data_IF_139648048918
#
_entry.id   IF_139648048918
#
_cell.length_a   1.000
_cell.length_b   1.000
_cell.length_c   1.000
_cell.angle_alpha   90.00
_cell.angle_beta   90.00
_cell.angle_gamma   90.00
#
_symmetry.space_group_name_H-M   'P 1'
#
loop_
_entity.id
_entity.type
_entity.pdbx_description
1 polymer ?
#
# COMPACT_ATOMS: atom_id res chain seq x y z
N UNK A 1 -3.80 -30.92 -12.81
CA UNK A 1 -2.47 -30.83 -11.92
C UNK A 1 -3.30 -30.31 -10.75
N UNK A 2 -2.84 -31.23 -9.34
CA UNK A 2 -3.60 -31.29 -8.44
C UNK A 2 -3.20 -30.30 -7.24
N UNK A 3 -5.39 -29.75 -7.29
CA UNK A 3 -5.18 -28.73 -5.92
C UNK A 3 -4.84 -29.09 -4.51
N UNK A 4 -5.11 -30.59 -5.12
CA UNK A 4 -4.46 -31.65 -3.59
C UNK A 4 -2.98 -31.56 -3.40
N UNK A 5 -2.30 -31.07 -4.33
CA UNK A 5 -0.43 -30.95 -3.88
C UNK A 5 -0.08 -29.80 -3.25
N UNK A 6 -0.94 -28.49 -3.36
CA UNK A 6 -1.17 -27.42 -2.75
C UNK A 6 -1.50 -27.54 -1.17
N UNK A 7 -2.15 -28.68 -0.58
CA UNK A 7 -2.73 -29.18 0.72
C UNK A 7 -2.69 -30.20 0.94
N UNK A 8 -1.36 -30.81 0.60
CA UNK A 8 -0.88 -31.67 1.20
C UNK A 8 -0.15 -31.62 2.21
N UNK A 9 -0.42 -32.17 3.33
CA UNK A 9 0.41 -31.31 4.76
C UNK A 9 1.59 -31.83 4.86
N UNK A 10 2.68 -31.71 4.88
CA UNK A 10 3.73 -32.74 5.36
C UNK A 10 3.98 -33.26 6.49
N UNK A 11 4.12 -34.77 6.15
CA UNK A 11 3.60 -35.98 7.13
C UNK A 11 3.51 -35.69 9.06
N UNK A 12 2.72 -35.78 9.28
CA UNK A 12 2.38 -36.45 10.68
C UNK A 12 3.76 -36.96 11.01
N UNK A 13 4.33 -36.74 12.09
CA UNK A 13 5.17 -37.70 13.00
C UNK A 13 4.31 -37.74 14.61
N UNK A 14 3.60 -38.58 14.42
CA UNK A 14 2.51 -38.77 16.09
C UNK A 14 3.27 -39.30 16.84
N UNK A 15 2.76 -39.24 18.01
CA UNK A 15 3.40 -39.80 19.15
C UNK A 15 2.53 -38.77 20.27
N UNK A 16 1.35 -39.73 20.66
CA UNK A 16 0.79 -39.39 22.25
C UNK A 16 0.98 -39.72 23.20
N UNK A 17 0.86 -39.07 24.22
CA UNK A 17 0.18 -39.59 25.56
C UNK A 17 -0.25 -38.75 26.62
N UNK A 18 -1.60 -38.23 26.80
CA UNK A 18 -1.96 -38.50 28.76
C UNK A 18 -1.71 -37.36 29.97
N UNK A 19 -2.42 -36.51 30.27
CA UNK A 19 -2.42 -36.15 31.74
C UNK A 19 -2.68 -34.64 32.18
N UNK A 20 -3.65 -34.91 32.81
CA UNK A 20 -3.99 -34.30 34.03
C UNK A 20 -4.02 -32.82 34.52
N UNK A 21 -5.06 -31.98 34.93
CA UNK A 21 -5.08 -30.89 35.67
C UNK A 21 -4.61 -29.72 35.90
N UNK A 22 -5.12 -28.61 35.88
CA UNK A 22 -4.59 -27.69 37.07
C UNK A 22 -5.21 -26.30 36.75
N UNK A 23 -6.13 -25.56 37.39
CA UNK A 23 -6.33 -24.37 37.99
C UNK A 23 -5.48 -22.96 36.97
N UNK A 24 -6.06 -21.82 37.03
CA UNK A 24 -5.96 -20.48 36.49
C UNK A 24 -5.02 -20.21 37.72
N UNK A 25 -4.21 -19.12 37.91
CA UNK A 25 -4.91 -17.27 38.03
C UNK A 25 -4.31 -16.29 36.59
N UNK A 26 -5.27 -15.27 36.44
CA UNK A 26 -4.78 -13.81 36.65
C UNK A 26 -3.06 -13.67 36.63
N UNK A 27 -2.08 -12.91 35.75
CA UNK A 27 -1.11 -12.32 36.18
C UNK A 27 -1.38 -10.92 34.65
N UNK A 28 -1.76 -10.21 34.96
CA UNK A 28 -1.11 -8.85 34.81
C UNK A 28 -0.02 -8.96 34.98
N UNK A 29 0.97 -8.64 33.60
CA UNK A 29 2.62 -8.06 33.41
C UNK A 29 2.39 -6.83 32.91
N UNK A 30 3.27 -5.79 32.72
CA UNK A 30 2.80 -4.75 32.20
C UNK A 30 3.52 -4.83 30.91
N UNK A 31 3.14 -4.43 29.80
CA UNK A 31 3.52 -4.13 28.52
C UNK A 31 4.50 -2.76 28.56
N UNK A 32 5.59 -2.77 29.50
CA UNK A 32 6.78 -1.79 29.38
C UNK A 32 7.21 -1.85 27.24
N UNK A 33 6.59 -1.95 26.46
CA UNK A 33 6.85 -1.44 25.38
C UNK A 33 7.24 0.00 24.95
N UNK A 34 8.46 -0.03 25.21
CA UNK A 34 8.69 1.83 24.69
C UNK A 34 8.05 1.76 23.24
N UNK A 35 7.54 3.02 22.78
CA UNK A 35 7.22 3.97 21.89
C UNK A 35 8.50 3.70 20.77
N UNK A 36 8.20 2.56 19.83
CA UNK A 36 9.31 2.37 18.35
C UNK A 36 9.22 4.14 17.97
N UNK A 37 10.62 4.91 17.96
CA UNK A 37 10.86 6.22 17.42
C UNK A 37 10.22 5.81 15.84
N UNK A 38 9.31 6.72 15.33
CA UNK A 38 8.95 7.02 14.00
C UNK A 38 10.12 7.38 13.13
N UNK A 39 11.08 6.76 12.68
CA UNK A 39 12.15 7.83 11.51
C UNK A 39 13.07 6.45 10.82
N UNK A 40 13.14 4.93 11.55
CA UNK A 40 13.84 4.64 10.54
C UNK A 40 13.20 2.79 10.11
N UNK A 41 12.66 2.52 8.86
CA UNK A 41 12.41 1.56 8.61
C UNK A 41 12.47 1.71 6.83
N UNK A 42 13.15 1.07 6.09
CA UNK A 42 14.27 0.06 5.93
C UNK A 42 14.98 -0.12 5.09
N UNK A 43 16.12 0.02 4.41
CA UNK A 43 17.02 -0.41 3.62
C UNK A 43 16.99 -2.15 3.27
N UNK A 44 16.18 -2.59 3.94
CA UNK A 44 15.69 -4.25 4.08
C UNK A 44 14.33 -4.60 4.40
N UNK A 45 13.59 -5.92 4.11
CA UNK A 45 12.58 -6.02 4.49
C UNK A 45 12.46 -6.85 6.02
N UNK A 46 11.88 -6.47 6.41
CA UNK A 46 11.62 -7.32 7.97
C UNK A 46 10.92 -8.80 7.78
N UNK A 47 11.15 -9.94 8.85
CA UNK A 47 10.40 -10.80 8.61
C UNK A 47 8.72 -10.71 8.58
N UNK A 48 8.34 -9.92 9.37
CA UNK A 48 6.66 -9.32 9.21
C UNK A 48 6.51 -9.41 7.90
N UNK A 49 7.06 -8.65 7.26
CA UNK A 49 6.34 -8.05 5.81
C UNK A 49 7.06 -9.01 5.14
N UNK A 50 8.41 -9.59 4.84
CA UNK A 50 8.43 -11.15 4.03
C UNK A 50 7.14 -12.01 4.45
N UNK A 51 7.03 -12.45 5.21
CA UNK A 51 5.61 -13.68 5.87
C UNK A 51 4.58 -12.79 5.41
N UNK A 52 4.09 -11.56 5.35
CA UNK A 52 2.72 -11.08 4.60
C UNK A 52 2.71 -10.92 3.13
N UNK A 53 3.58 -10.39 2.74
CA UNK A 53 4.04 -10.59 1.29
C UNK A 53 3.72 -11.99 0.86
N UNK A 54 4.42 -13.28 1.32
CA UNK A 54 4.25 -14.57 1.03
C UNK A 54 2.76 -15.04 0.90
N UNK A 55 1.91 -14.65 2.17
CA UNK A 55 0.80 -14.67 2.47
C UNK A 55 -0.60 -14.39 1.03
N UNK A 56 -0.10 -12.73 0.81
CA UNK A 56 -0.81 -12.34 -0.50
C UNK A 56 -0.37 -12.88 -1.54
N UNK A 57 0.60 -13.29 -1.70
CA UNK A 57 1.06 -13.42 -3.05
C UNK A 57 0.31 -15.55 -2.97
N UNK A 58 0.46 -16.27 -2.01
CA UNK A 58 -0.37 -17.17 -1.57
C UNK A 58 -2.01 -17.03 -2.22
N UNK A 59 -2.37 -16.21 -2.04
CA UNK A 59 -3.77 -16.29 -1.74
C UNK A 59 -4.07 -15.60 -2.97
N UNK A 60 -3.68 -14.65 -3.78
CA UNK A 60 -3.68 -14.58 -5.17
C UNK A 60 -3.41 -15.64 -6.20
N UNK A 61 -2.18 -16.47 -5.70
CA UNK A 61 -2.38 -17.31 -7.16
C UNK A 61 -3.06 -18.78 -6.60
N UNK A 62 -3.92 -18.60 -5.33
CA UNK A 62 -5.02 -19.77 -5.08
C UNK A 62 -6.33 -19.18 -5.98
N UNK A 63 -6.52 -18.22 -5.68
CA UNK A 63 -7.43 -17.32 -6.69
C UNK A 63 -7.67 -17.44 -8.31
N UNK A 64 -6.17 -17.62 -8.33
CA UNK A 64 -5.87 -18.19 -10.07
C UNK A 64 -6.66 -19.79 -10.34
N UNK A 65 -6.22 -20.29 -9.22
CA UNK A 65 -6.40 -21.76 -9.59
C UNK A 65 -7.74 -22.20 -9.01
N UNK A 66 -8.56 -21.51 -8.17
CA UNK A 66 -9.54 -21.69 -8.12
C UNK A 66 -10.64 -20.27 -8.26
N UNK A 67 -11.10 -21.11 -9.97
CA UNK A 67 -11.80 -19.56 -10.16
C UNK A 67 -13.54 -19.28 -9.76
N UNK A 68 -13.92 -20.47 -9.35
CA UNK A 68 -14.85 -19.91 -8.29
C UNK A 68 -14.89 -19.48 -6.59
N UNK A 69 -15.49 -18.79 -6.59
CA UNK A 69 -15.59 -17.93 -5.46
C UNK A 69 -15.88 -18.46 -3.92
N UNK A 70 -16.80 -19.55 -4.09
CA UNK A 70 -17.01 -21.07 -3.04
C UNK A 70 -15.95 -21.56 -2.76
N UNK A 71 -15.50 -22.17 -3.22
CA UNK A 71 -13.74 -23.22 -3.39
C UNK A 71 -13.14 -22.22 -2.89
N UNK A 72 -12.88 -21.02 -3.59
CA UNK A 72 -11.52 -20.19 -3.42
C UNK A 72 -11.53 -19.84 -1.79
N UNK A 73 -12.67 -19.48 -1.40
CA UNK A 73 -13.06 -19.23 -0.08
C UNK A 73 -12.93 -20.26 0.87
N UNK A 74 -13.63 -21.63 0.71
CA UNK A 74 -13.06 -22.30 1.42
C UNK A 74 -11.26 -22.69 1.64
N UNK A 75 -10.73 -22.71 0.61
CA UNK A 75 -9.30 -23.15 0.69
C UNK A 75 -8.49 -21.87 0.98
N UNK A 76 -9.39 -20.41 1.28
CA UNK A 76 -8.54 -19.16 1.26
C UNK A 76 -8.45 -19.41 3.15
N UNK A 77 -9.06 -19.57 3.63
CA UNK A 77 -9.23 -20.09 5.25
C UNK A 77 -8.72 -21.26 5.25
N UNK A 78 -8.75 -22.05 5.01
CA UNK A 78 -7.67 -23.13 5.36
C UNK A 78 -5.90 -22.83 5.21
N UNK A 79 -6.07 -21.69 4.07
CA UNK A 79 -4.46 -21.36 4.16
C UNK A 79 -4.63 -20.61 5.74
N UNK A 80 -5.10 -19.66 6.07
CA UNK A 80 -5.13 -19.24 6.75
C UNK A 80 -4.99 -19.59 8.22
N UNK A 81 -5.65 -20.33 8.22
CA UNK A 81 -5.67 -21.85 9.80
C UNK A 81 -4.13 -22.40 9.75
N UNK A 82 -3.39 -22.57 8.60
CA UNK A 82 -2.30 -22.96 8.19
C UNK A 82 -1.24 -21.63 8.67
N UNK A 83 -1.41 -20.81 8.72
CA UNK A 83 -0.68 -19.19 8.71
C UNK A 83 -0.46 -18.99 10.04
N UNK A 84 -1.63 -19.15 11.22
CA UNK A 84 -2.30 -19.13 12.23
C UNK A 84 -1.67 -19.78 13.83
N UNK A 85 -1.50 -21.38 12.80
CA UNK A 85 -0.84 -22.72 13.57
C UNK A 85 0.79 -21.86 14.44
N UNK A 86 0.97 -21.34 13.15
CA UNK A 86 2.70 -20.94 13.12
C UNK A 86 3.36 -19.67 13.74
N UNK A 87 1.87 -18.85 13.70
CA UNK A 87 2.07 -17.34 14.72
C UNK A 87 2.53 -17.63 15.72
N UNK A 88 2.64 -18.06 16.67
CA UNK A 88 2.95 -18.02 17.94
C UNK A 88 4.48 -18.41 18.01
N UNK A 89 5.40 -18.50 17.25
CA UNK A 89 6.66 -19.40 17.04
C UNK A 89 7.57 -18.15 17.73
N UNK A 90 8.57 -17.95 18.49
CA UNK A 90 8.87 -17.12 19.70
C UNK A 90 10.63 -17.23 18.65
N UNK A 91 10.91 -18.27 18.52
CA UNK A 91 12.19 -18.59 17.69
C UNK A 91 12.48 -17.93 16.49
N UNK A 92 13.53 -17.12 16.17
CA UNK A 92 13.58 -16.43 15.13
C UNK A 92 13.97 -17.61 13.88
N UNK A 93 14.98 -18.26 13.88
CA UNK A 93 16.02 -19.45 13.34
C UNK A 93 14.72 -19.96 12.72
N UNK A 94 13.82 -20.89 13.66
CA UNK A 94 12.71 -21.41 13.26
C UNK A 94 11.66 -20.88 12.31
N UNK A 95 11.55 -19.66 12.43
CA UNK A 95 10.45 -18.47 12.05
C UNK A 95 11.09 -18.41 10.49
N UNK A 96 12.40 -18.10 10.30
CA UNK A 96 13.21 -18.52 8.80
C UNK A 96 12.71 -19.43 8.07
N UNK A 97 13.64 -20.23 8.74
CA UNK A 97 13.69 -22.11 8.58
C UNK A 97 11.78 -22.32 7.44
N UNK A 98 11.18 -21.84 8.31
CA UNK A 98 9.31 -21.93 8.07
C UNK A 98 8.93 -21.18 6.99
N UNK A 99 9.34 -19.98 7.04
CA UNK A 99 9.21 -19.14 5.61
C UNK A 99 10.38 -19.96 4.64
N UNK A 100 10.98 -20.08 4.43
CA UNK A 100 12.02 -20.42 3.45
C UNK A 100 11.19 -21.73 2.98
N UNK A 101 10.54 -22.93 4.31
CA UNK A 101 10.27 -23.95 3.33
C UNK A 101 8.57 -23.55 3.09
N UNK A 102 7.75 -22.27 3.24
CA UNK A 102 6.70 -21.89 2.67
C UNK A 102 7.11 -21.37 1.43
N UNK A 103 8.10 -20.57 0.96
CA UNK A 103 8.73 -20.30 -0.23
C UNK A 103 8.91 -21.40 -1.47
N UNK A 104 9.62 -22.51 -0.84
CA UNK A 104 9.84 -23.67 -1.65
C UNK A 104 8.67 -24.22 -2.04
N UNK A 105 7.73 -24.48 -0.69
CA UNK A 105 6.27 -25.25 -1.42
C UNK A 105 5.57 -24.50 -2.31
N UNK A 106 5.49 -22.56 -1.99
CA UNK A 106 5.26 -22.13 -2.69
C UNK A 106 5.61 -22.11 -4.60
N UNK A 107 6.60 -21.99 -4.72
CA UNK A 107 7.72 -21.78 -5.68
C UNK A 107 6.94 -23.43 -6.27
N UNK A 108 6.85 -24.54 -5.66
CA UNK A 108 6.48 -25.63 -6.67
C UNK A 108 5.02 -25.92 -7.04
N UNK A 109 3.88 -24.86 -6.52
CA UNK A 109 2.94 -24.92 -6.20
C UNK A 109 2.36 -23.29 -7.36
N UNK A 110 3.03 -22.69 -7.46
CA UNK A 110 2.38 -21.30 -8.70
C UNK A 110 1.62 -21.80 -9.80
N UNK A 111 0.90 -20.52 -10.12
CA UNK A 111 -0.12 -21.20 -11.27
C UNK A 111 1.04 -20.38 -12.25
N UNK A 112 1.01 -20.97 -13.57
CA UNK A 112 1.72 -20.83 -14.56
C UNK A 112 1.58 -19.47 -15.11
N UNK A 113 0.32 -18.93 -15.21
CA UNK A 113 -0.19 -17.70 -15.76
C UNK A 113 -1.42 -17.28 -15.00
N UNK A 114 -0.63 -16.66 -14.06
CA UNK A 114 -1.19 -15.66 -12.44
C UNK A 114 -2.15 -14.71 -13.02
N UNK A 115 -3.56 -14.70 -12.19
CA UNK A 115 -4.68 -13.72 -12.55
C UNK A 115 -3.53 -12.19 -12.18
N UNK A 116 -3.70 -11.41 -13.12
CA UNK A 116 -3.20 -9.78 -12.93
C UNK A 116 -4.13 -8.75 -13.35
N UNK A 117 -4.53 -7.75 -12.30
CA UNK A 117 -5.04 -6.50 -12.85
C UNK A 117 -5.27 -5.92 -13.52
N UNK A 118 -5.84 -5.95 -14.69
CA UNK A 118 -5.13 -5.12 -15.98
C UNK A 118 -4.39 -4.08 -15.64
N UNK A 119 -4.95 -2.84 -14.70
CA UNK A 119 -3.74 -1.71 -14.87
C UNK A 119 -2.47 -1.87 -13.53
N UNK A 120 -1.90 -3.25 -13.04
CA UNK A 120 -1.13 -3.59 -12.54
C UNK A 120 -0.25 -4.25 -13.55
N UNK A 121 1.46 -3.72 -13.29
CA UNK A 121 2.54 -4.04 -13.89
C UNK A 121 2.27 -5.82 -14.16
N UNK A 122 2.59 -5.80 -15.72
CA UNK A 122 2.31 -7.05 -16.22
C UNK A 122 0.74 -7.55 -16.32
N UNK A 123 0.05 -6.66 -16.26
CA UNK A 123 -1.64 -6.52 -16.65
C UNK A 123 -1.78 -6.29 -18.36
N UNK A 124 -2.91 -6.36 -19.07
CA UNK A 124 -3.14 -6.17 -20.51
C UNK A 124 -3.37 -4.43 -20.71
N UNK A 125 -3.70 -3.70 -19.76
CA UNK A 125 -3.55 -2.85 -20.00
C UNK A 125 -2.87 -1.67 -19.12
N UNK A 126 -1.41 -2.25 -18.76
CA UNK A 126 -0.47 -1.84 -18.30
C UNK A 126 0.14 -0.64 -18.89
N UNK A 127 0.27 0.44 -18.51
CA UNK A 127 0.84 1.37 -19.10
C UNK A 127 -0.07 2.03 -20.89
N UNK A 128 -1.25 1.40 -21.28
CA UNK A 128 -1.68 1.56 -22.39
C UNK A 128 -2.42 3.12 -22.22
N UNK A 129 -2.34 3.89 -21.44
CA UNK A 129 -2.62 5.31 -21.17
C UNK A 129 -1.26 6.59 -20.83
N UNK A 130 -0.14 5.89 -20.92
CA UNK A 130 0.60 6.28 -20.55
C UNK A 130 1.42 7.19 -21.83
N UNK A 131 1.48 7.23 -22.97
CA UNK A 131 1.33 8.06 -24.22
C UNK A 131 0.69 9.44 -23.72
N UNK A 132 -0.08 9.36 -23.48
CA UNK A 132 -1.74 10.09 -23.17
C UNK A 132 -1.10 11.39 -22.10
N UNK A 133 -0.10 11.14 -21.38
CA UNK A 133 0.11 11.63 -19.79
C UNK A 133 1.13 12.88 -20.36
N UNK A 134 1.03 13.71 -21.34
CA UNK A 134 1.78 14.86 -21.60
C UNK A 134 2.12 15.68 -20.52
N UNK A 135 3.73 15.34 -20.05
CA UNK A 135 3.81 16.50 -19.11
C UNK A 135 3.71 18.22 -19.12
N UNK A 136 3.33 18.46 -17.73
CA UNK A 136 2.63 19.93 -17.59
C UNK A 136 3.06 21.07 -18.73
N UNK A 137 4.59 20.87 -18.22
CA UNK A 137 5.50 22.10 -19.25
C UNK A 137 5.51 22.08 -20.31
N UNK A 138 5.22 21.21 -21.28
CA UNK A 138 5.12 21.03 -22.76
C UNK A 138 3.93 22.18 -22.80
N UNK A 139 2.70 22.69 -22.44
CA UNK A 139 1.88 24.00 -22.63
C UNK A 139 2.75 25.40 -22.62
N UNK A 140 3.86 25.18 -22.10
CA UNK A 140 4.94 26.43 -22.22
C UNK A 140 5.23 26.77 -23.54
N UNK A 141 5.51 25.54 -24.75
CA UNK A 141 5.72 25.79 -25.58
C UNK A 141 4.70 26.03 -27.26
N UNK A 142 3.17 26.36 -26.53
CA UNK A 142 2.25 26.45 -27.47
C UNK A 142 2.39 27.61 -27.87
N UNK A 143 2.00 28.29 -29.33
CA UNK A 143 2.18 29.29 -29.81
C UNK A 143 0.66 30.31 -29.22
N UNK A 144 1.00 31.54 -29.17
CA UNK A 144 0.03 32.53 -28.17
C UNK A 144 -1.06 32.76 -28.81
N UNK A 145 -1.48 32.00 -30.12
CA UNK A 145 -2.58 32.13 -30.74
C UNK A 145 -3.44 31.40 -30.44
N UNK A 146 -2.77 29.80 -29.99
CA UNK A 146 -3.33 28.54 -29.22
C UNK A 146 -3.94 29.00 -27.62
N UNK A 147 -2.60 29.43 -27.02
CA UNK A 147 -3.25 30.13 -25.99
C UNK A 147 -4.22 30.86 -25.57
N UNK A 148 -4.14 31.72 -26.13
CA UNK A 148 -5.56 32.76 -26.66
C UNK A 148 -6.85 31.97 -27.06
N UNK A 149 -6.92 30.92 -27.21
CA UNK A 149 -8.15 30.01 -27.33
C UNK A 149 -8.64 29.41 -25.54
N UNK A 150 -7.74 29.34 -24.71
CA UNK A 150 -8.03 29.41 -23.11
C UNK A 150 -7.71 30.25 -21.65
N UNK A 151 -8.20 31.59 -22.16
CA UNK A 151 -7.76 32.64 -21.45
C UNK A 151 -7.58 32.76 -19.79
N UNK A 152 -8.59 31.94 -19.63
CA UNK A 152 -9.10 31.47 -18.06
C UNK A 152 -7.64 30.25 -17.61
N UNK A 153 -7.67 29.49 -18.48
CA UNK A 153 -6.77 28.24 -17.71
C UNK A 153 -5.27 29.05 -17.87
N UNK A 154 -4.89 29.76 -18.63
CA UNK A 154 -3.68 30.18 -18.68
C UNK A 154 -3.55 31.61 -17.53
N UNK A 155 -4.45 32.11 -16.83
CA UNK A 155 -4.43 33.19 -15.90
C UNK A 155 -4.48 32.19 -14.81
N UNK A 156 -4.68 30.84 -14.53
CA UNK A 156 -5.23 30.32 -13.08
C UNK A 156 -3.34 29.74 -13.20
N UNK A 157 -2.79 29.27 -14.49
CA UNK A 157 -1.54 28.92 -14.46
C UNK A 157 -0.20 29.39 -14.23
N UNK A 158 -0.56 31.06 -14.46
CA UNK A 158 0.58 31.41 -14.22
C UNK A 158 0.85 31.81 -12.58
N UNK A 159 -0.95 31.71 -11.94
CA UNK A 159 -0.83 32.43 -10.96
C UNK A 159 -0.05 30.91 -9.89
N UNK A 160 -0.14 29.74 -10.45
CA UNK A 160 0.69 28.30 -10.19
C UNK A 160 1.59 28.35 -10.06
N UNK A 161 2.47 28.85 -11.23
CA UNK A 161 3.79 29.21 -11.36
C UNK A 161 4.35 30.22 -10.40
N UNK A 162 3.86 31.31 -10.42
CA UNK A 162 4.36 32.23 -9.60
C UNK A 162 4.40 31.56 -7.99
N UNK A 163 3.34 30.69 -7.68
CA UNK A 163 3.50 30.33 -6.02
C UNK A 163 4.65 29.24 -6.07
N UNK A 164 4.77 28.22 -7.61
CA UNK A 164 5.39 27.49 -7.40
C UNK A 164 7.42 28.47 -6.96
N UNK A 165 7.30 29.11 -8.03
CA UNK A 165 8.99 30.19 -8.12
C UNK A 165 8.89 30.24 -6.42
N UNK A 166 8.27 31.37 -5.97
CA UNK A 166 8.20 31.61 -4.28
C UNK A 166 8.27 30.65 -3.23
N UNK A 167 7.64 29.17 -3.48
CA UNK A 167 8.11 28.37 -2.61
C UNK A 167 9.70 27.57 -2.76
N UNK A 168 9.76 27.55 -4.23
CA UNK A 168 10.73 26.69 -3.90
C UNK A 168 12.19 26.66 -3.33
N UNK A 169 12.51 28.13 -3.01
CA UNK A 169 13.57 28.77 -2.38
C UNK A 169 13.16 28.53 -0.85
N UNK A 170 12.26 28.86 0.04
CA UNK A 170 11.38 27.80 1.19
C UNK A 170 12.16 26.48 1.01
N UNK A 171 11.42 26.09 0.21
CA UNK A 171 11.45 24.32 0.18
C UNK A 171 12.94 23.71 0.27
N UNK A 172 13.60 24.63 -0.50
CA UNK A 172 15.23 24.49 -0.72
C UNK A 172 15.75 24.76 0.75
N UNK A 173 15.90 25.62 1.51
CA UNK A 173 16.40 26.17 2.72
C UNK A 173 15.87 25.37 3.34
N UNK A 174 14.58 24.73 3.46
CA UNK A 174 14.29 23.98 4.48
C UNK A 174 14.70 22.29 4.76
N UNK A 175 15.06 21.81 3.15
CA UNK A 175 15.72 20.86 2.81
C UNK A 175 17.18 20.77 3.26
N UNK A 176 17.71 21.72 3.50
CA UNK A 176 19.47 21.95 3.66
C UNK A 176 19.57 22.45 5.20
N UNK A 177 18.59 23.07 5.81
CA UNK A 177 18.28 22.85 7.51
C UNK A 177 18.06 21.55 8.00
N UNK A 178 17.03 20.54 7.54
CA UNK A 178 16.86 19.18 7.93
C UNK A 178 17.73 18.22 7.24
N UNK A 179 18.48 18.18 6.15
CA UNK A 179 19.46 17.28 5.77
C UNK A 179 20.31 17.64 6.40
N UNK A 180 21.13 15.99 6.90
CA UNK A 180 22.26 15.92 8.01
C UNK A 180 23.42 16.16 7.04
N UNK A 181 24.73 17.01 7.99
CA UNK A 181 25.70 16.70 6.81
C UNK A 181 26.27 15.91 6.42
N UNK A 182 26.33 14.31 6.41
CA UNK A 182 26.12 13.58 6.08
C UNK A 182 25.39 13.00 4.54
N UNK A 183 24.44 13.62 4.14
CA UNK A 183 23.44 13.78 3.10
C UNK A 183 22.05 12.48 3.74
N UNK A 184 21.38 13.01 2.91
CA UNK A 184 19.78 12.38 3.68
C UNK A 184 20.36 10.51 3.31
N UNK A 185 19.75 9.99 4.76
CA UNK A 185 20.15 9.03 4.65
C UNK A 185 19.14 8.07 4.19
N UNK A 186 17.88 8.50 3.74
CA UNK A 186 16.65 7.93 3.44
C UNK A 186 15.99 8.62 2.50
N UNK A 187 14.92 8.31 1.50
CA UNK A 187 14.37 8.85 0.26
C UNK A 187 12.99 9.21 1.38
N UNK A 188 12.34 9.25 2.43
CA UNK A 188 11.42 10.11 3.00
C UNK A 188 12.19 11.41 3.23
N UNK A 189 11.14 12.16 2.34
CA UNK A 189 11.37 13.60 3.01
C UNK A 189 10.36 13.72 4.24
N UNK A 190 10.77 14.18 5.02
CA UNK A 190 10.06 14.19 6.16
C UNK A 190 8.91 15.65 6.11
N UNK A 191 7.55 15.51 6.30
CA UNK A 191 6.79 15.97 5.75
C UNK A 191 5.96 16.92 7.00
N UNK A 192 6.14 18.48 6.09
CA UNK A 192 5.36 19.63 6.41
C UNK A 192 6.29 20.54 5.66
N UNK A 193 6.28 20.63 4.26
CA UNK A 193 6.37 21.99 3.59
C UNK A 193 5.18 22.98 4.11
N UNK A 194 5.65 23.68 4.82
CA UNK A 194 4.29 24.44 5.43
C UNK A 194 4.26 25.57 3.82
N UNK A 195 3.90 24.95 2.79
CA UNK A 195 2.48 25.40 2.08
C UNK A 195 1.82 26.46 2.73
N UNK A 196 2.17 27.36 3.34
CA UNK A 196 0.71 28.11 3.67
C UNK A 196 -0.26 27.67 2.89
N UNK A 197 -1.41 27.11 3.73
CA UNK A 197 -2.92 26.90 2.80
C UNK A 197 -3.06 28.02 2.63
N UNK A 198 -2.89 28.25 1.33
CA UNK A 198 -3.59 28.69 0.53
C UNK A 198 -5.10 28.13 -0.21
N UNK A 199 -6.15 28.30 0.88
CA UNK A 199 -7.21 27.34 0.60
C UNK A 199 -7.22 27.17 -0.99
N UNK A 200 -7.07 25.69 -0.73
CA UNK A 200 -7.93 25.07 -2.54
C UNK A 200 -9.18 25.47 -2.18
N UNK A 201 -9.75 26.25 -2.52
CA UNK A 201 -11.17 26.58 -2.36
C UNK A 201 -11.21 25.71 -3.83
N UNK A 202 -11.99 24.77 -4.01
CA UNK A 202 -12.54 23.85 -5.04
C UNK A 202 -13.19 24.62 -6.30
N UNK A 203 -12.59 25.31 -6.93
CA UNK A 203 -13.26 26.10 -8.16
C UNK A 203 -12.75 25.09 -9.33
N UNK A 204 -13.56 24.07 -9.31
CA UNK A 204 -13.80 22.98 -10.38
C UNK A 204 -15.32 22.74 -10.35
N UNK A 205 -16.31 23.83 -10.07
CA UNK A 205 -17.37 23.67 -11.21
C UNK A 205 -18.64 24.76 -11.32
N UNK A 206 -18.41 25.21 -12.49
CA UNK A 206 -19.46 26.76 -13.02
C UNK A 206 -20.93 25.94 -13.47
N UNK A 207 -20.86 24.68 -13.23
CA UNK A 207 -22.31 23.93 -13.51
C UNK A 207 -23.50 23.81 -12.90
N UNK A 208 -24.15 24.75 -12.34
CA UNK A 208 -25.59 24.79 -11.48
C UNK A 208 -26.27 23.61 -11.82
N UNK A 209 -25.67 22.46 -12.79
CA UNK A 209 -26.98 21.30 -13.05
C UNK A 209 -25.77 20.21 -13.02
N UNK A 210 -24.75 20.04 -12.43
CA UNK A 210 -23.87 19.03 -12.04
C UNK A 210 -24.06 17.90 -11.15
N UNK A 211 -25.25 16.62 -10.91
CA UNK A 211 -25.76 16.02 -9.78
C UNK A 211 -25.04 15.56 -8.80
N UNK A 212 -23.07 15.57 -9.46
CA UNK A 212 -21.88 15.23 -8.57
C UNK A 212 -21.84 16.14 -7.46
N UNK A 213 -22.08 17.82 -7.48
CA UNK A 213 -21.92 18.65 -6.63
C UNK A 213 -22.92 18.66 -5.58
N UNK A 214 -24.58 18.48 -5.84
CA UNK A 214 -25.55 17.85 -4.85
C UNK A 214 -25.10 17.50 -3.63
N UNK A 215 -24.22 16.00 -4.13
CA UNK A 215 -24.09 14.94 -3.14
C UNK A 215 -22.92 15.73 -1.89
N UNK A 216 -22.29 17.01 -2.29
CA UNK A 216 -21.34 17.45 -1.47
C UNK A 216 -21.83 18.33 -0.62
N UNK A 217 -22.76 19.09 -1.43
CA UNK A 217 -23.18 19.98 0.11
C UNK A 217 -24.24 19.18 1.17
N UNK A 218 -24.54 18.38 0.92
CA UNK A 218 -25.57 17.83 2.03
C UNK A 218 -24.63 17.37 2.99
N UNK A 219 -23.41 16.24 2.75
CA UNK A 219 -22.69 15.83 3.81
C UNK A 219 -22.01 17.02 4.25
N UNK A 220 -21.22 17.74 3.85
CA UNK A 220 -20.84 19.16 4.83
C UNK A 220 -21.74 19.54 5.78
N UNK A 221 -23.39 19.82 5.49
CA UNK A 221 -24.06 20.80 6.48
C UNK A 221 -24.75 19.36 7.49
N UNK A 222 -24.25 18.33 7.47
CA UNK A 222 -24.66 17.26 8.63
C UNK A 222 -23.40 17.14 9.36
N UNK A 223 -21.86 18.12 8.95
CA UNK A 223 -20.72 17.73 9.83
C UNK A 223 -20.53 19.23 10.75
N UNK A 224 -21.02 20.01 10.34
CA UNK A 224 -21.37 21.54 11.20
C UNK A 224 -22.26 21.70 12.32
N UNK A 225 -22.95 20.22 12.87
CA UNK A 225 -23.46 20.09 13.92
C UNK A 225 -23.37 18.98 15.10
N UNK A 226 -22.08 18.60 14.67
CA UNK A 226 -21.54 17.87 16.24
C UNK A 226 -20.52 18.64 17.29
#
# INVERSE_FOLDING_TARGET
MNLARLMAAPGALGGGSAGGQGRAPSRHSPRGGRPAEPGAMAAYLTHQQKVLRLYKKSLRHLESWCIHRDKYRYYACLLRDRFDKNKDVKDMVKATELLRAGEEEFWANQHPQPYIFADSPGGIAYERYEMYKLPEWCLDFWHPSEKAMYPDYFAKREQWKKLQRESWEREVKQLQEETPSDGPKTEASEGKLKINSIKLNFMLCSDKHCPKCTFVQVWLGLWSLR
#
